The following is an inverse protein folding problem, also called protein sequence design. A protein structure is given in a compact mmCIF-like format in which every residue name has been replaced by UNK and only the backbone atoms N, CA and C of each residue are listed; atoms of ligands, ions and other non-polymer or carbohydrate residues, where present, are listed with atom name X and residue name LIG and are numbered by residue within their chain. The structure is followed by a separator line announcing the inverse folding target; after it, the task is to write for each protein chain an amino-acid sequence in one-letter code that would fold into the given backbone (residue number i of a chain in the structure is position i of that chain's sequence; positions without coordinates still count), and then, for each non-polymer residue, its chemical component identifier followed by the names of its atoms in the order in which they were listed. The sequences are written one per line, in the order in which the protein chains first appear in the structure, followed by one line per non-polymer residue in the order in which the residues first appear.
data_IF_438501797586
#
_entry.id   IF_438501797586
#
_cell.length_a   1.000
_cell.length_b   1.000
_cell.length_c   1.000
_cell.angle_alpha   90.00
_cell.angle_beta   90.00
_cell.angle_gamma   90.00
#
_symmetry.space_group_name_H-M   'P 1'
#
loop_
_entity.id
_entity.type
_entity.pdbx_description
1 polymer ?
#
# COMPACT_ATOMS: atom_id res chain seq x y z
N UNK A 1 -19.58 11.48 8.42
CA UNK A 1 -20.04 11.62 6.96
C UNK A 1 -18.55 12.78 6.50
N UNK A 2 -18.15 14.00 7.57
CA UNK A 2 -16.80 14.76 6.84
C UNK A 2 -15.16 14.48 7.30
N UNK A 3 -15.46 13.37 8.09
CA UNK A 3 -14.10 13.08 8.69
C UNK A 3 -13.15 12.16 7.69
N UNK A 4 -13.89 11.17 6.84
CA UNK A 4 -12.51 10.66 5.65
C UNK A 4 -12.08 11.50 4.61
N UNK A 5 -12.88 13.03 3.66
CA UNK A 5 -12.40 13.65 3.17
C UNK A 5 -11.15 14.83 4.14
N UNK A 6 -11.76 14.43 5.10
CA UNK A 6 -10.74 15.53 5.88
C UNK A 6 -9.66 15.09 6.10
N UNK A 7 -9.79 13.32 6.69
CA UNK A 7 -8.19 12.84 6.76
C UNK A 7 -7.71 12.26 5.61
N UNK A 8 -8.18 11.97 4.31
CA UNK A 8 -7.73 12.25 3.05
C UNK A 8 -6.91 13.48 2.81
N UNK A 9 -7.48 14.69 2.71
CA UNK A 9 -7.03 16.52 2.64
C UNK A 9 -5.26 16.38 3.18
N UNK A 10 -6.15 16.21 4.77
CA UNK A 10 -4.75 16.14 5.65
C UNK A 10 -3.34 15.35 5.42
N UNK A 11 -3.69 14.09 4.68
CA UNK A 11 -2.80 12.90 4.35
C UNK A 11 -2.06 13.46 3.28
N UNK A 12 -2.81 14.06 2.04
CA UNK A 12 -2.21 14.40 0.81
C UNK A 12 -1.34 16.07 0.97
N UNK A 13 -1.40 16.94 1.72
CA UNK A 13 -0.98 17.73 1.99
C UNK A 13 0.18 17.20 2.74
N UNK A 14 0.18 16.06 4.17
CA UNK A 14 1.43 16.05 4.40
C UNK A 14 2.34 14.78 3.66
N UNK A 15 1.90 14.13 2.81
CA UNK A 15 2.73 13.59 1.83
C UNK A 15 3.44 14.45 0.86
N UNK A 16 2.65 15.39 0.42
CA UNK A 16 3.08 16.50 -0.90
C UNK A 16 4.06 17.37 0.19
N UNK A 17 4.14 17.86 1.41
CA UNK A 17 5.10 18.26 1.85
C UNK A 17 6.40 17.82 2.62
N UNK A 18 5.96 16.38 2.82
CA UNK A 18 7.29 15.60 2.86
C UNK A 18 8.18 15.12 1.43
N UNK A 19 7.32 15.01 0.22
CA UNK A 19 8.34 14.83 -0.52
C UNK A 19 8.54 16.04 -1.17
N UNK A 20 8.12 16.95 -1.35
CA UNK A 20 8.91 18.60 -1.47
C UNK A 20 9.87 18.87 -1.10
N UNK A 21 10.18 18.21 0.68
CA UNK A 21 11.45 18.33 1.49
C UNK A 21 12.40 17.37 1.46
N UNK A 22 11.68 15.93 0.96
CA UNK A 22 13.18 15.22 0.11
C UNK A 22 13.50 15.35 -1.74
N UNK A 23 12.74 16.41 -2.11
CA UNK A 23 12.92 16.28 -3.18
C UNK A 23 14.59 16.82 -4.06
N UNK A 24 15.40 17.42 -2.82
CA UNK A 24 16.56 17.79 -2.69
C UNK A 24 17.47 16.85 -2.73
N UNK A 25 17.33 15.75 -2.36
CA UNK A 25 18.43 15.30 -1.95
C UNK A 25 19.04 13.94 -2.35
N UNK A 26 17.87 13.58 -3.90
CA UNK A 26 18.63 12.67 -4.50
C UNK A 26 17.96 12.71 -6.07
N UNK A 27 19.07 12.32 -7.15
CA UNK A 27 17.62 12.41 -8.28
C UNK A 27 17.02 11.07 -8.82
N UNK A 28 15.14 10.98 -8.43
CA UNK A 28 14.54 9.81 -8.71
C UNK A 28 14.80 9.23 -9.78
N UNK A 29 15.00 7.66 -9.34
CA UNK A 29 15.29 6.51 -10.39
C UNK A 29 13.71 6.26 -11.20
N UNK A 30 14.24 5.92 -12.57
CA UNK A 30 12.80 5.56 -13.46
C UNK A 30 12.19 4.60 -12.78
N UNK A 31 12.80 3.59 -12.27
CA UNK A 31 11.86 2.95 -11.45
C UNK A 31 11.36 3.36 -9.65
N UNK A 32 11.75 4.29 -8.94
CA UNK A 32 10.95 5.00 -8.16
C UNK A 32 9.82 6.01 -8.52
N UNK A 33 10.24 6.68 -9.52
CA UNK A 33 8.70 7.33 -10.37
C UNK A 33 7.75 6.35 -10.81
N UNK A 34 8.30 5.20 -11.33
CA UNK A 34 6.93 4.29 -12.04
C UNK A 34 6.43 3.51 -10.86
N UNK A 35 6.91 3.30 -9.45
CA UNK A 35 6.51 2.67 -8.66
C UNK A 35 5.51 3.43 -7.86
N UNK A 36 6.24 4.86 -7.59
CA UNK A 36 4.95 6.12 -7.05
C UNK A 36 3.67 6.55 -7.67
N UNK A 37 4.05 6.39 -9.57
CA UNK A 37 2.93 6.80 -10.48
C UNK A 37 1.79 5.40 -10.13
N UNK A 38 2.05 4.07 -9.79
CA UNK A 38 1.41 3.20 -9.09
C UNK A 38 0.35 3.43 -7.96
N UNK A 39 1.38 4.13 -7.00
CA UNK A 39 0.40 3.93 -5.79
C UNK A 39 -0.08 5.54 -5.99
N UNK A 40 0.00 6.40 -6.40
CA UNK A 40 -0.61 7.54 -6.65
C UNK A 40 -2.12 7.24 -7.57
N UNK A 41 -1.97 6.51 -8.82
CA UNK A 41 -2.78 6.54 -9.34
C UNK A 41 -3.90 5.18 -8.30
N UNK A 42 -3.69 4.24 -7.56
CA UNK A 42 -4.19 3.99 -6.74
C UNK A 42 -4.68 4.31 -5.60
N UNK A 43 -4.01 5.20 -5.21
CA UNK A 43 -4.56 6.67 -4.26
C UNK A 43 -5.91 6.82 -4.53
N UNK A 44 -5.87 7.73 -5.95
CA UNK A 44 -6.64 8.28 -6.80
C UNK A 44 -7.98 7.63 -6.82
N UNK A 45 -7.81 6.32 -7.34
CA UNK A 45 -8.91 5.21 -7.41
C UNK A 45 -9.56 4.91 -6.21
N UNK A 46 -8.87 4.47 -5.08
CA UNK A 46 -9.59 4.40 -3.46
C UNK A 46 -10.46 5.94 -2.91
N UNK A 47 -9.85 6.75 -3.13
CA UNK A 47 -10.23 7.86 -3.18
C UNK A 47 -11.56 8.51 -3.58
N UNK A 48 -11.82 8.03 -4.82
CA UNK A 48 -13.31 8.25 -5.67
C UNK A 48 -13.86 7.48 -5.20
N UNK A 49 -13.59 5.89 -5.12
CA UNK A 49 -14.39 4.84 -5.18
C UNK A 49 -15.03 4.73 -3.33
N UNK A 50 -14.15 5.15 -2.45
CA UNK A 50 -14.94 5.26 -0.72
C UNK A 50 -15.67 6.57 -0.79
N UNK A 51 -15.58 7.52 -1.01
CA UNK A 51 -16.52 8.84 -1.48
C UNK A 51 -17.43 8.64 -2.04
N UNK A 52 -17.58 7.74 -3.37
CA UNK A 52 -18.85 7.55 -4.03
C UNK A 52 -19.26 6.70 -2.87
N UNK A 53 -18.33 5.10 -2.12
CA UNK A 53 -19.52 4.47 -1.14
C UNK A 53 -20.13 5.31 0.04
N UNK A 54 -18.98 6.63 0.61
CA UNK A 54 -19.57 6.62 1.67
C UNK A 54 -20.95 7.77 1.31
N UNK A 55 -21.06 8.34 0.14
CA UNK A 55 -21.95 9.22 -0.41
C UNK A 55 -23.28 8.22 -0.42
N UNK A 56 -23.74 7.08 -1.01
CA UNK A 56 -24.16 6.10 -1.11
C UNK A 56 -24.57 5.25 0.12
N UNK A 57 -24.04 5.45 1.54
CA UNK A 57 -24.69 4.88 2.66
C UNK A 57 -23.62 3.39 2.72
N UNK A 58 -23.47 2.60 1.67
CA UNK A 58 -22.68 1.43 1.47
C UNK A 58 -21.55 1.38 2.30
N UNK A 59 -20.69 2.65 2.61
CA UNK A 59 -19.73 2.04 3.39
C UNK A 59 -19.38 1.59 4.99
N UNK A 60 -21.17 1.65 5.52
CA UNK A 60 -21.34 0.47 6.82
C UNK A 60 -20.81 -0.74 6.65
N UNK A 61 -21.21 -1.51 5.53
CA UNK A 61 -20.72 -2.72 5.23
C UNK A 61 -18.63 -2.95 5.35
N UNK A 62 -18.48 -3.32 6.69
CA UNK A 62 -17.12 -3.37 6.49
C UNK A 62 -16.34 -4.71 5.83
N UNK A 63 -17.17 -5.50 5.69
CA UNK A 63 -16.51 -6.13 4.84
C UNK A 63 -15.97 -5.74 3.06
N UNK A 64 -16.80 -5.01 2.68
CA UNK A 64 -16.76 -4.30 1.18
C UNK A 64 -15.50 -3.44 1.21
N UNK A 65 -15.39 -3.09 2.19
CA UNK A 65 -14.60 -1.83 2.84
C UNK A 65 -13.04 -2.74 2.52
N UNK A 66 -12.68 -4.04 3.40
CA UNK A 66 -11.36 -4.58 3.64
C UNK A 66 -11.56 -5.61 2.33
N UNK A 67 -12.41 -6.06 1.42
CA UNK A 67 -12.42 -6.53 0.66
C UNK A 67 -11.59 -5.78 -0.63
N UNK A 68 -12.20 -4.43 -0.89
CA UNK A 68 -11.48 -3.57 -1.59
C UNK A 68 -10.48 -3.30 -1.32
N UNK A 69 -10.04 -2.65 -0.15
CA UNK A 69 -8.66 -2.32 0.50
C UNK A 69 -7.62 -3.42 0.34
N UNK A 70 -7.99 -4.57 0.50
CA UNK A 70 -6.80 -5.61 0.41
C UNK A 70 -6.71 -6.17 -1.37
N UNK A 71 -7.48 -5.89 -1.58
CA UNK A 71 -7.55 -6.23 -2.81
C UNK A 71 -6.72 -4.76 -3.79
N UNK A 72 -6.72 -3.52 -3.49
CA UNK A 72 -6.04 -2.81 -3.58
C UNK A 72 -4.20 -2.88 -3.98
N UNK A 73 -4.43 -3.52 -2.54
CA UNK A 73 -2.76 -3.29 -1.76
C UNK A 73 -2.44 -4.92 -2.37
N UNK A 74 -3.14 -5.41 -2.82
CA UNK A 74 -2.14 -6.42 -3.54
C UNK A 74 -1.99 -6.20 -5.33
N UNK A 75 -3.01 -5.49 -5.55
CA UNK A 75 -2.78 -4.85 -7.09
C UNK A 75 -0.88 -4.13 -6.89
N UNK A 76 -1.33 -3.32 -5.66
CA UNK A 76 -0.30 -2.05 -5.23
C UNK A 76 1.38 -3.11 -5.62
N UNK A 77 0.99 -4.03 -4.53
CA UNK A 77 2.32 -4.84 -4.26
C UNK A 77 2.59 -5.50 -5.50
N UNK A 78 1.68 -6.00 -6.14
CA UNK A 78 2.42 -7.30 -7.60
C UNK A 78 2.64 -6.10 -8.24
N UNK A 79 2.15 -5.16 -8.46
CA UNK A 79 2.37 -4.50 -10.11
C UNK A 79 4.15 -3.82 -9.45
N UNK A 80 4.20 -3.27 -8.07
CA UNK A 80 5.38 -2.87 -7.82
C UNK A 80 6.94 -4.66 -8.04
N UNK A 81 6.02 -5.47 -7.73
CA UNK A 81 7.08 -6.71 -7.49
C UNK A 81 7.12 -6.73 -9.23
N UNK A 82 6.53 -6.83 -10.13
CA UNK A 82 6.87 -6.50 -11.39
C UNK A 82 7.99 -6.09 -11.97
N UNK A 83 7.66 -4.71 -11.61
CA UNK A 83 8.85 -3.94 -11.89
C UNK A 83 9.99 -4.25 -11.73
N UNK A 84 10.33 -4.63 -10.19
CA UNK A 84 11.38 -4.72 -9.33
C UNK A 84 12.07 -6.54 -9.36
N UNK A 85 11.20 -7.09 -10.15
CA UNK A 85 11.40 -8.91 -10.02
C UNK A 85 11.64 -9.03 -8.76
N UNK A 86 11.39 -8.07 -7.42
CA UNK A 86 10.83 -8.75 -5.96
C UNK A 86 10.50 -9.64 -5.84
N UNK A 87 10.51 -11.27 -5.81
CA UNK A 87 9.74 -12.03 -5.37
C UNK A 87 9.15 -11.76 -3.42
N UNK A 88 10.07 -11.28 -2.83
CA UNK A 88 9.10 -11.05 -1.46
C UNK A 88 8.09 -10.29 -1.69
N UNK A 89 8.23 -9.13 -2.52
CA UNK A 89 6.79 -8.07 -3.05
C UNK A 89 5.91 -8.61 -3.45
N UNK A 90 6.14 -9.89 -4.55
CA UNK A 90 5.21 -10.37 -5.10
C UNK A 90 4.68 -11.35 -4.04
N UNK A 91 5.54 -12.33 -2.81
CA UNK A 91 4.77 -12.88 -2.00
C UNK A 91 3.30 -12.25 -1.32
N UNK A 92 3.64 -10.96 -0.59
CA UNK A 92 3.13 -9.86 0.14
C UNK A 92 2.16 -9.31 -1.02
N UNK A 93 1.72 -9.63 -2.24
CA UNK A 93 0.90 -9.49 -3.13
C UNK A 93 -0.16 -10.48 -3.11
N UNK A 94 0.68 -11.57 -3.38
CA UNK A 94 -0.57 -13.40 -2.84
C UNK A 94 -1.08 -13.13 -1.41
N UNK A 95 -0.39 -12.41 -0.39
CA UNK A 95 -1.07 -12.79 0.25
C UNK A 95 -2.42 -11.77 0.72
N UNK A 96 -2.53 -10.46 -0.11
CA UNK A 96 -3.32 -9.37 0.20
C UNK A 96 -4.67 -10.37 -1.33
N UNK A 97 -3.96 -10.58 -1.82
CA UNK A 97 -5.09 -11.43 -2.60
C UNK A 97 -5.67 -12.43 -1.93
N UNK A 98 -5.12 -13.22 -0.75
CA UNK A 98 -5.67 -14.21 -0.48
C UNK A 98 -6.45 -13.75 0.95
N UNK A 99 -6.31 -12.76 1.08
CA UNK A 99 -7.07 -11.69 1.99
C UNK A 99 -8.51 -11.20 1.44
N UNK A 100 -8.64 -10.64 0.86
CA UNK A 100 -9.27 -10.07 -0.50
C UNK A 100 -10.53 -11.11 -0.41
N UNK A 101 -10.07 -12.35 -0.81
CA UNK A 101 -10.72 -13.73 -1.53
C UNK A 101 -11.20 -14.26 -0.19
N UNK A 102 -10.89 -14.34 1.35
CA UNK A 102 -10.88 -14.84 2.36
C UNK A 102 -12.08 -13.97 3.06
N UNK A 103 -11.88 -12.52 3.23
CA UNK A 103 -13.08 -11.39 2.88
C UNK A 103 -14.59 -11.41 2.86
N UNK A 104 -14.66 -11.94 1.13
CA UNK A 104 -15.65 -11.70 0.21
C UNK A 104 -16.62 -12.93 0.66
N UNK A 105 -16.14 -14.22 1.60
CA UNK A 105 -16.65 -15.01 2.31
C UNK A 105 -16.70 -15.20 4.03
N UNK A 106 -15.76 -14.53 4.38
CA UNK A 106 -15.71 -14.14 6.34
C UNK A 106 -16.65 -13.70 6.95
N UNK A 107 -16.83 -13.28 8.22
CA UNK A 107 -18.07 -12.98 9.22
C UNK A 107 -16.83 -11.47 9.66
N UNK A 108 -17.99 -10.74 9.57
CA UNK A 108 -17.29 -8.73 10.25
C UNK A 108 -16.22 -9.33 10.95
N UNK A 109 -15.97 -10.04 11.83
CA UNK A 109 -14.93 -9.92 12.77
C UNK A 109 -13.55 -10.80 12.63
N UNK A 110 -13.81 -11.85 11.62
CA UNK A 110 -13.06 -12.69 10.63
C UNK A 110 -12.34 -11.68 9.47
N UNK A 111 -12.95 -10.93 8.92
CA UNK A 111 -12.59 -10.23 7.98
C UNK A 111 -11.74 -9.17 8.88
N UNK A 112 -12.01 -8.71 10.15
CA UNK A 112 -11.43 -7.32 10.56
C UNK A 112 -9.70 -8.05 11.10
N UNK A 113 -9.79 -9.21 11.48
CA UNK A 113 -8.49 -10.26 12.00
C UNK A 113 -7.95 -10.42 11.42
N UNK A 114 -7.84 -10.70 9.89
CA UNK A 114 -7.20 -11.54 8.80
C UNK A 114 -6.98 -9.69 8.06
N UNK A 115 -7.50 -8.82 8.05
CA UNK A 115 -7.13 -8.14 7.68
C UNK A 115 -6.16 -7.60 8.82
N UNK A 116 -6.14 -7.48 9.61
CA UNK A 116 -4.86 -7.15 10.32
C UNK A 116 -3.72 -8.21 10.55
N UNK A 117 -3.97 -9.28 10.40
CA UNK A 117 -2.68 -9.98 10.25
C UNK A 117 -1.99 -9.54 8.85
N UNK A 118 -3.12 -9.36 7.87
CA UNK A 118 -2.19 -9.29 6.66
C UNK A 118 -1.32 -8.14 6.36
N UNK A 119 -2.08 -6.96 7.38
CA UNK A 119 -1.20 -5.76 7.58
C UNK A 119 -0.42 -5.72 8.09
N UNK A 120 0.25 -6.34 9.37
CA UNK A 120 0.89 -6.45 10.22
C UNK A 120 1.91 -8.02 9.21
N UNK A 121 1.57 -8.64 8.61
CA UNK A 121 2.36 -9.15 8.08
C UNK A 121 3.28 -8.57 6.68
N UNK A 122 2.08 -7.76 6.06
CA UNK A 122 2.74 -7.50 4.77
C UNK A 122 3.47 -6.33 4.72
N UNK A 123 2.94 -5.36 5.70
CA UNK A 123 3.35 -3.84 5.84
C UNK A 123 4.58 -3.91 6.87
N UNK A 124 4.13 -4.34 7.83
CA UNK A 124 5.42 -3.91 9.15
C UNK A 124 6.65 -5.32 9.02
N UNK A 125 6.61 -6.59 8.81
CA UNK A 125 7.42 -7.56 8.74
C UNK A 125 8.44 -7.43 7.25
N UNK A 126 7.39 -7.03 6.30
CA UNK A 126 7.96 -7.11 4.84
C UNK A 126 9.26 -5.18 4.75
N UNK A 127 8.26 -4.35 5.51
CA UNK A 127 8.94 -3.04 5.70
C UNK A 127 10.10 -2.98 6.36
N UNK A 128 10.19 -3.85 7.51
CA UNK A 128 11.74 -4.23 8.37
C UNK A 128 12.36 -5.11 7.70
N UNK A 129 12.10 -5.77 6.76
CA UNK A 129 13.16 -6.90 5.77
C UNK A 129 13.51 -6.19 4.75
N UNK A 130 13.11 -4.94 4.21
CA UNK A 130 13.11 -3.91 2.76
C UNK A 130 13.94 -3.03 3.73
N UNK A 131 14.40 -2.36 4.61
CA UNK A 131 15.55 -1.74 5.25
C UNK A 131 16.45 -2.75 5.54
N UNK A 132 16.44 -4.48 6.10
CA UNK A 132 17.49 -5.30 6.43
C UNK A 132 18.28 -5.25 4.78
N UNK A 133 17.82 -5.61 3.82
CA UNK A 133 17.73 -6.08 2.94
C UNK A 133 18.59 -5.17 2.23
N UNK A 134 18.09 -3.65 1.97
CA UNK A 134 19.10 -2.26 1.82
C UNK A 134 20.08 -2.17 2.19
N UNK A 135 19.92 -2.56 3.95
CA UNK A 135 21.69 -1.91 4.52
C UNK A 135 22.46 -3.34 4.32
N UNK A 136 21.74 -4.49 3.95
CA UNK A 136 23.19 -5.60 3.42
C UNK A 136 23.33 -5.62 2.13
N UNK A 137 22.43 -4.73 1.26
CA UNK A 137 22.86 -4.29 -0.43
C UNK A 137 24.49 -3.27 -0.10
N UNK A 138 24.04 -2.00 0.55
CA UNK A 138 24.81 -1.20 1.27
C UNK A 138 26.18 -1.73 1.59
N UNK A 139 25.57 -2.59 2.70
CA UNK A 139 27.55 -3.19 2.83
C UNK A 139 27.97 -4.00 2.06
N UNK A 140 27.38 -4.83 1.45
CA UNK A 140 28.15 -5.57 0.18
C UNK A 140 28.25 -4.77 -1.39
N UNK A 141 28.21 -3.24 -1.46
CA UNK A 141 28.89 -2.41 -2.20
C UNK A 141 29.89 -1.96 -1.79
N UNK A 142 31.23 -2.81 -1.60
CA UNK A 142 32.56 -2.00 -1.12
C UNK A 142 33.17 -0.61 -1.86
N UNK A 143 32.91 0.51 -1.31
CA UNK A 143 33.46 1.41 -2.21
C UNK A 143 34.29 1.83 -3.32
N UNK A 144 33.53 1.98 -3.72
CA UNK A 144 34.67 2.11 -5.37
C UNK A 144 34.74 3.87 -5.22
N UNK A 145 36.15 3.96 -4.52
CA UNK A 145 36.69 5.11 -4.44
C UNK A 145 37.41 4.68 -5.24
#
# INVERSE_FOLDING_TARGET
MWAWPVTILIAVIVTVVVASLKAGNHPETTLGRAIGSIWIALGISMFLLFLALGLSGRLTDQHLFVAVMSAILGMANGASALILRWKVQFACAVVWWVAAVITCFGTDAQSTIVFLVAIFLCQIVFGIYGVIAEAQERKRRPIHA
#
